data_IF_160952280815
#
_entry.id   IF_160952280815
#
_cell.length_a   1.000
_cell.length_b   1.000
_cell.length_c   1.000
_cell.angle_alpha   90.00
_cell.angle_beta   90.00
_cell.angle_gamma   90.00
#
_symmetry.space_group_name_H-M   'P 1'
#
loop_
_entity.id
_entity.type
_entity.pdbx_description
1 polymer ?
#
# COMPACT_ATOMS: atom_id res chain seq x y z
N UNK A 1 1.88 20.51 -11.44
CA UNK A 1 0.85 19.90 -10.22
C UNK A 1 -0.28 19.47 -10.16
N UNK A 2 -0.09 17.95 -9.95
CA UNK A 2 -1.27 16.78 -10.51
C UNK A 2 -2.17 17.11 -9.15
N UNK A 3 -3.51 17.74 -10.30
CA UNK A 3 -4.89 17.89 -9.25
C UNK A 3 -5.43 16.66 -9.28
N UNK A 4 -5.16 16.14 -8.10
CA UNK A 4 -5.86 15.04 -7.95
C UNK A 4 -7.36 15.15 -7.48
N UNK A 5 -8.21 15.14 -8.57
CA UNK A 5 -9.80 15.69 -8.18
C UNK A 5 -10.11 14.59 -7.82
N UNK A 6 -11.03 14.50 -6.46
CA UNK A 6 -11.70 13.29 -5.81
C UNK A 6 -13.03 13.35 -6.21
N UNK A 7 -13.79 14.17 -6.84
CA UNK A 7 -14.70 15.00 -7.77
C UNK A 7 -15.03 13.85 -8.89
N UNK A 8 -13.65 12.77 -9.71
CA UNK A 8 -13.93 12.17 -10.99
C UNK A 8 -15.06 10.69 -10.75
N UNK A 9 -14.81 10.63 -9.16
CA UNK A 9 -15.56 9.20 -8.85
C UNK A 9 -17.04 9.61 -8.77
N UNK A 10 -17.53 10.48 -7.96
CA UNK A 10 -18.56 10.90 -7.63
C UNK A 10 -19.99 11.32 -9.05
N UNK A 11 -19.54 11.35 -10.39
CA UNK A 11 -20.68 11.44 -11.01
C UNK A 11 -20.64 9.90 -12.03
N UNK A 12 -20.13 9.20 -11.71
CA UNK A 12 -20.03 7.99 -12.38
C UNK A 12 -20.74 7.00 -11.64
N UNK A 13 -22.14 6.85 -12.17
CA UNK A 13 -23.86 6.22 -11.76
C UNK A 13 -24.12 4.62 -11.73
N UNK A 14 -23.06 4.28 -12.85
CA UNK A 14 -23.55 3.19 -13.19
C UNK A 14 -22.24 2.02 -13.14
N UNK A 15 -21.92 1.04 -12.42
CA UNK A 15 -21.26 -0.14 -12.46
C UNK A 15 -21.45 -1.40 -12.56
N UNK A 16 -21.06 -1.83 -13.91
CA UNK A 16 -21.24 -3.11 -14.26
C UNK A 16 -20.03 -3.99 -13.67
N UNK A 17 -20.37 -4.94 -12.84
CA UNK A 17 -19.90 -5.98 -12.88
C UNK A 17 -19.35 -6.94 -14.16
N UNK A 18 -18.38 -7.07 -14.65
CA UNK A 18 -18.29 -8.37 -15.63
C UNK A 18 -17.41 -9.23 -15.13
N UNK A 19 -17.94 -10.70 -14.80
CA UNK A 19 -16.93 -11.65 -14.57
C UNK A 19 -16.30 -12.29 -15.87
N UNK A 20 -14.59 -12.26 -16.08
CA UNK A 20 -14.25 -12.45 -17.30
C UNK A 20 -13.90 -13.72 -16.96
N UNK A 21 -13.50 -14.51 -18.22
CA UNK A 21 -12.82 -16.02 -18.55
C UNK A 21 -11.21 -15.69 -18.66
N UNK A 22 -10.37 -16.34 -17.95
CA UNK A 22 -10.60 -17.16 -17.09
C UNK A 22 -11.41 -16.91 -15.77
N UNK A 23 -11.61 -17.87 -15.10
CA UNK A 23 -12.09 -17.53 -13.82
C UNK A 23 -11.02 -17.16 -12.83
N UNK A 24 -11.33 -15.80 -11.72
CA UNK A 24 -10.74 -15.04 -11.21
C UNK A 24 -10.31 -13.83 -11.58
N UNK A 25 -10.83 -13.34 -12.70
CA UNK A 25 -11.37 -12.29 -13.12
C UNK A 25 -12.03 -11.10 -13.20
N UNK A 26 -12.42 -10.23 -13.03
CA UNK A 26 -12.86 -9.01 -12.98
C UNK A 26 -13.01 -7.95 -13.64
N UNK A 27 -14.15 -6.94 -14.23
CA UNK A 27 -14.03 -5.99 -14.80
C UNK A 27 -15.42 -5.23 -14.14
N UNK A 28 -14.80 -3.69 -13.62
CA UNK A 28 -15.92 -2.94 -12.79
C UNK A 28 -15.51 -1.72 -14.20
N UNK A 29 -16.89 -1.84 -14.23
CA UNK A 29 -16.66 -0.61 -15.72
C UNK A 29 -17.48 0.63 -15.15
N UNK A 30 -17.29 1.63 -15.14
CA UNK A 30 -18.09 2.73 -14.50
C UNK A 30 -18.28 3.67 -15.86
N UNK A 31 -19.80 3.94 -15.69
CA UNK A 31 -20.03 5.39 -16.27
C UNK A 31 -20.70 6.12 -16.14
N UNK A 32 -20.34 7.50 -16.88
CA UNK A 32 -21.55 8.74 -16.48
C UNK A 32 -22.39 8.46 -17.52
N UNK A 33 -23.81 9.47 -16.94
CA UNK A 33 -24.49 10.14 -17.96
C UNK A 33 -23.97 10.99 -19.16
N UNK A 34 -23.35 11.76 -19.24
CA UNK A 34 -22.23 12.51 -20.05
C UNK A 34 -21.33 11.77 -20.99
N UNK A 35 -21.25 10.40 -20.93
CA UNK A 35 -20.64 9.65 -21.45
C UNK A 35 -19.15 9.12 -21.54
N UNK A 36 -19.20 9.77 -20.41
CA UNK A 36 -17.53 9.21 -19.41
C UNK A 36 -17.56 7.97 -19.09
N UNK A 37 -16.12 7.21 -19.84
CA UNK A 37 -16.32 5.77 -19.10
C UNK A 37 -15.14 5.29 -18.39
N UNK A 38 -14.92 4.72 -16.85
CA UNK A 38 -13.98 4.34 -16.72
C UNK A 38 -13.92 2.88 -16.55
N UNK A 39 -13.30 2.09 -16.65
CA UNK A 39 -12.82 0.70 -16.13
C UNK A 39 -11.65 0.50 -15.24
N UNK A 40 -11.79 -0.78 -14.48
CA UNK A 40 -10.66 -1.57 -13.39
C UNK A 40 -10.80 -3.10 -14.11
N UNK A 41 -9.74 -3.85 -14.31
CA UNK A 41 -9.60 -4.94 -15.12
C UNK A 41 -8.82 -5.53 -13.58
N UNK A 42 -9.05 -6.59 -13.06
CA UNK A 42 -8.47 -7.28 -11.71
C UNK A 42 -8.53 -8.66 -12.20
N UNK A 43 -7.26 -9.08 -11.52
CA UNK A 43 -6.95 -10.17 -11.60
C UNK A 43 -6.61 -10.79 -10.02
N UNK A 44 -7.41 -11.44 -9.56
CA UNK A 44 -7.62 -11.90 -7.89
C UNK A 44 -6.52 -13.68 -8.10
N UNK A 45 -6.25 -14.00 -9.21
CA UNK A 45 -5.52 -15.39 -9.51
C UNK A 45 -3.90 -14.92 -8.66
N UNK A 46 -3.45 -15.15 -7.49
CA UNK A 46 -1.86 -14.95 -7.37
C UNK A 46 -0.43 -15.75 -8.19
N UNK A 47 -1.60 -16.60 -8.97
CA UNK A 47 0.00 -17.66 -10.11
C UNK A 47 -0.13 -17.53 -11.49
N UNK A 48 -1.51 -17.17 -11.60
CA UNK A 48 -1.71 -16.90 -12.89
C UNK A 48 -1.38 -15.32 -14.18
N UNK A 49 -0.99 -15.53 -14.96
CA UNK A 49 -0.97 -14.08 -15.72
C UNK A 49 -2.55 -14.77 -16.80
N UNK A 50 -3.00 -13.48 -16.88
CA UNK A 50 -4.06 -13.08 -17.70
C UNK A 50 -4.09 -12.96 -18.82
N UNK A 51 -5.18 -12.75 -20.08
CA UNK A 51 -5.27 -11.45 -21.15
C UNK A 51 -6.88 -11.79 -21.18
N UNK A 52 -7.19 -10.86 -20.95
CA UNK A 52 -8.54 -9.91 -20.86
C UNK A 52 -8.80 -9.60 -22.06
N UNK A 53 -10.07 -9.89 -23.00
CA UNK A 53 -10.19 -9.58 -24.00
C UNK A 53 -11.93 -8.21 -23.65
N UNK A 54 -11.83 -7.05 -23.82
CA UNK A 54 -13.39 -6.21 -23.29
C UNK A 54 -12.39 -5.17 -24.70
N UNK A 55 -13.90 -5.07 -24.84
CA UNK A 55 -14.40 -3.94 -26.29
C UNK A 55 -13.06 -3.96 -27.42
N UNK A 56 -13.35 -5.11 -27.89
CA UNK A 56 -12.26 -5.33 -29.05
C UNK A 56 -11.17 -5.15 -28.63
N UNK A 57 -10.42 -5.49 -27.29
CA UNK A 57 -9.06 -4.68 -27.14
C UNK A 57 -9.07 -5.90 -25.94
N UNK A 58 -7.14 -6.43 -25.85
CA UNK A 58 -6.26 -7.23 -25.21
C UNK A 58 -5.91 -6.10 -24.28
N UNK A 59 -6.11 -7.48 -23.30
CA UNK A 59 -5.00 -6.58 -21.90
C UNK A 59 -4.48 -7.56 -21.27
N UNK A 60 -3.25 -7.52 -21.01
CA UNK A 60 -2.28 -8.49 -20.20
C UNK A 60 -2.21 -8.01 -18.80
N UNK A 61 -3.30 -8.71 -17.85
CA UNK A 61 -3.06 -8.42 -16.64
C UNK A 61 -2.16 -9.66 -15.81
N UNK A 62 -0.55 -8.89 -15.38
CA UNK A 62 -0.07 -9.76 -14.24
C UNK A 62 -1.45 -10.22 -12.81
N UNK A 63 -0.34 -11.43 -12.49
CA UNK A 63 -1.20 -12.20 -11.43
C UNK A 63 -1.16 -10.91 -10.40
N UNK A 64 -1.93 -10.90 -9.23
CA UNK A 64 -2.59 -10.79 -8.16
C UNK A 64 -2.49 -8.96 -8.32
N UNK A 65 -3.36 -8.28 -9.31
CA UNK A 65 -3.19 -6.82 -9.91
C UNK A 65 -4.35 -6.55 -10.52
N UNK A 66 -4.43 -5.09 -10.51
CA UNK A 66 -5.78 -4.75 -10.82
C UNK A 66 -4.80 -3.52 -12.02
N UNK A 67 -5.27 -3.50 -13.27
CA UNK A 67 -5.48 -2.14 -14.46
C UNK A 67 -6.26 -1.35 -14.22
N UNK A 68 -5.81 0.13 -14.39
CA UNK A 68 -7.06 1.35 -14.54
C UNK A 68 -6.84 1.83 -15.84
N UNK A 69 -7.71 1.93 -16.40
CA UNK A 69 -7.90 2.57 -17.55
C UNK A 69 -9.30 3.57 -17.73
N UNK A 70 -8.66 4.95 -17.43
CA UNK A 70 -9.69 5.92 -17.34
C UNK A 70 -10.61 6.39 -18.58
N UNK A 71 -10.08 5.85 -19.72
CA UNK A 71 -10.81 6.29 -20.66
C UNK A 71 -11.79 4.97 -20.90
N UNK A 72 -11.62 3.76 -20.52
CA UNK A 72 -11.63 2.40 -20.97
C UNK A 72 -11.03 1.72 -22.31
N UNK A 73 -10.13 2.45 -22.34
CA UNK A 73 -9.60 2.53 -23.76
C UNK A 73 -7.91 2.01 -23.60
N UNK A 74 -7.23 2.95 -22.61
CA UNK A 74 -5.72 2.64 -22.68
C UNK A 74 -5.45 2.23 -21.40
N UNK A 75 -4.60 1.13 -20.45
CA UNK A 75 -4.31 1.22 -19.36
C UNK A 75 -3.19 2.14 -19.36
N UNK A 76 -3.45 3.28 -18.19
CA UNK A 76 -2.19 3.97 -17.66
C UNK A 76 -1.47 3.63 -16.44
N UNK A 77 -2.23 2.91 -15.93
CA UNK A 77 -1.06 2.13 -14.70
C UNK A 77 -2.39 0.87 -13.96
N UNK A 78 -1.10 -0.36 -13.54
CA UNK A 78 -1.47 -1.49 -12.92
C UNK A 78 -0.41 -1.63 -11.70
N UNK A 79 -1.14 -2.31 -10.82
CA UNK A 79 -1.00 -2.52 -9.35
C UNK A 79 0.48 -3.31 -9.14
N UNK A 80 0.98 -3.73 -10.09
CA UNK A 80 1.73 -5.21 -10.08
C UNK A 80 2.95 -4.33 -11.30
N UNK A 81 3.15 -3.42 -11.96
CA UNK A 81 3.62 -3.06 -12.81
C UNK A 81 4.55 -1.86 -11.64
N UNK A 82 5.57 -1.32 -11.03
CA UNK A 82 6.37 -0.97 -10.71
C UNK A 82 7.20 -0.01 -11.65
N UNK A 83 6.65 1.30 -11.38
CA UNK A 83 7.62 2.46 -12.87
C UNK A 83 8.49 3.08 -11.77
N UNK A 84 8.29 3.01 -10.92
CA UNK A 84 9.86 3.77 -9.41
C UNK A 84 10.37 2.79 -9.22
N UNK A 85 11.83 3.33 -9.27
CA UNK A 85 13.15 2.78 -8.51
C UNK A 85 12.81 2.53 -7.25
N UNK A 86 12.91 1.17 -6.80
CA UNK A 86 13.45 1.15 -5.34
C UNK A 86 14.85 1.53 -4.97
N UNK A 87 14.47 1.72 -3.66
CA UNK A 87 15.81 2.49 -2.73
C UNK A 87 15.95 1.21 -1.89
N UNK A 88 17.49 0.54 -2.00
CA UNK A 88 18.06 -0.05 -1.00
C UNK A 88 18.96 0.56 -0.05
N UNK A 89 18.56 0.26 1.45
CA UNK A 89 19.07 1.34 2.43
C UNK A 89 20.13 0.61 2.89
N UNK A 90 21.16 1.10 3.23
CA UNK A 90 22.52 0.90 3.57
C UNK A 90 22.99 1.02 4.60
N UNK A 91 23.43 0.91 5.72
CA UNK A 91 23.89 1.65 6.97
C UNK A 91 25.39 1.39 7.02
N UNK A 92 25.85 2.68 6.74
CA UNK A 92 28.01 2.28 6.55
C UNK A 92 28.21 2.94 7.77
N UNK A 93 29.10 2.56 8.96
CA UNK A 93 29.58 3.03 9.53
C UNK A 93 30.39 4.03 9.24
N UNK A 94 30.27 5.21 10.19
CA UNK A 94 30.71 6.48 9.78
C UNK A 94 31.98 6.49 10.56
N UNK A 95 33.69 6.13 10.22
CA UNK A 95 34.99 6.06 10.89
C UNK A 95 34.52 7.21 12.23
N UNK A 96 34.01 7.21 13.06
CA UNK A 96 34.22 7.90 14.48
C UNK A 96 34.19 7.00 15.52
N UNK A 97 34.97 7.12 16.48
CA UNK A 97 35.26 6.82 18.08
C UNK A 97 34.95 7.52 18.48
N UNK A 98 33.73 6.94 19.59
CA UNK A 98 33.39 7.63 20.95
C UNK A 98 34.46 7.00 21.90
N UNK A 99 34.87 8.39 22.97
CA UNK A 99 35.84 8.47 24.02
C UNK A 99 34.26 8.26 24.92
N UNK A 100 33.90 7.05 25.43
CA UNK A 100 32.58 6.79 26.11
C UNK A 100 33.73 6.43 27.82
N UNK A 101 32.91 7.22 29.27
CA UNK A 101 33.56 7.08 30.31
C UNK A 101 32.08 6.15 31.25
N UNK A 102 32.17 5.17 31.40
CA UNK A 102 31.27 4.57 32.31
C UNK A 102 31.36 5.11 34.10
N UNK A 103 29.87 5.33 34.26
CA UNK A 103 29.76 5.16 35.87
C UNK A 103 29.42 3.78 36.55
N UNK A 104 29.84 2.95 36.87
CA UNK A 104 28.95 2.05 37.90
C UNK A 104 28.17 2.88 39.23
N UNK A 105 27.16 2.30 38.96
CA UNK A 105 25.80 2.92 40.25
C UNK A 105 25.84 2.10 41.27
N UNK A 106 26.08 2.17 42.36
CA UNK A 106 25.92 1.24 43.16
C UNK A 106 24.78 0.49 43.95
N UNK A 107 25.00 -0.71 44.52
CA UNK A 107 23.27 -0.88 45.00
C UNK A 107 23.21 0.18 46.23
N UNK A 108 21.62 0.50 46.60
CA UNK A 108 20.93 1.21 48.00
C UNK A 108 21.55 0.66 49.18
N UNK A 109 22.29 0.81 49.69
CA UNK A 109 22.34 0.91 50.96
C UNK A 109 21.21 1.39 51.85
N UNK A 110 21.15 0.31 53.32
CA UNK A 110 20.09 1.24 53.90
C UNK A 110 20.47 2.59 54.65
N UNK A 111 20.19 3.60 53.92
CA UNK A 111 20.86 4.72 54.31
C UNK A 111 19.95 5.96 54.15
N UNK A 112 20.31 6.91 54.47
CA UNK A 112 19.09 8.36 54.66
C UNK A 112 18.64 8.87 53.73
N UNK A 113 18.81 7.73 52.30
CA UNK A 113 17.92 8.46 51.01
C UNK A 113 16.86 8.02 50.58
N UNK A 114 16.39 6.77 51.47
CA UNK A 114 15.36 5.54 51.20
C UNK A 114 14.18 6.60 51.77
N UNK A 115 12.97 6.24 50.85
CA UNK A 115 11.86 6.67 51.44
C UNK A 115 11.43 5.41 52.24
N UNK A 116 10.72 5.40 53.31
CA UNK A 116 10.26 4.05 53.72
C UNK A 116 8.36 4.36 54.23
N UNK A 117 7.85 2.75 54.14
CA UNK A 117 6.41 2.68 54.30
C UNK A 117 6.07 1.55 55.18
N UNK A 118 4.89 1.79 55.74
CA UNK A 118 4.61 0.09 56.41
C UNK A 118 3.55 -0.60 55.60
N UNK A 119 4.23 -1.74 54.42
CA UNK A 119 4.28 -2.09 53.77
C UNK A 119 4.17 -2.54 52.32
N UNK A 120 3.81 -3.34 51.27
CA UNK A 120 4.21 -2.78 50.20
C UNK A 120 3.44 -2.16 49.25
N UNK A 121 4.23 -1.28 48.99
CA UNK A 121 3.51 -0.22 47.74
C UNK A 121 3.72 -0.68 46.40
N UNK A 122 2.33 -0.31 46.11
CA UNK A 122 2.57 -0.10 43.76
C UNK A 122 3.14 0.47 43.66
N UNK A 123 3.90 -0.15 42.39
CA UNK A 123 4.39 0.76 41.27
C UNK A 123 3.25 1.19 40.04
N UNK A 124 2.86 2.38 39.96
CA UNK A 124 2.15 3.20 38.98
C UNK A 124 2.51 4.03 37.97
#
# INVERSE_FOLDING_TARGET
>A
MASYSGVFFCLMQELRLLNLKPAGLQANVFRSKSGACAAFFANYDKNSFAKVAFNNMHYNLPHWSISILPDSKNTVYNTARMGAQSAQMKMTPVSRTFSWQSYNDETTSYEDRTFTAVGLLEHF
#
